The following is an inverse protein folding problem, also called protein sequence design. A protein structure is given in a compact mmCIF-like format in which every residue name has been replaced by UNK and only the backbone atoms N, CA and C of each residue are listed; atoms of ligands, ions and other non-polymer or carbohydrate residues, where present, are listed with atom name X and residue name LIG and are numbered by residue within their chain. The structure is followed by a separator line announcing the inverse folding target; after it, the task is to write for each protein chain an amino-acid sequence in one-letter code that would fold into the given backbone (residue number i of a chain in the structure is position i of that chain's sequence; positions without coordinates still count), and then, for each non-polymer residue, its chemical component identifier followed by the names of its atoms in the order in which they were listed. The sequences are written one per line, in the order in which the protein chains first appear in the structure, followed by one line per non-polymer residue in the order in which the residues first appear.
data_IF_941360071292
#
_entry.id   IF_941360071292
#
_cell.length_a   1.000
_cell.length_b   1.000
_cell.length_c   1.000
_cell.angle_alpha   90.00
_cell.angle_beta   90.00
_cell.angle_gamma   90.00
#
_symmetry.space_group_name_H-M   'P 1'
#
loop_
_entity.id
_entity.type
_entity.pdbx_description
1 polymer ?
#
# COMPACT_ATOMS: atom_id res chain seq x y z
N UNK A 1 59.58 -6.56 -7.15
CA UNK A 1 58.97 -5.15 -6.47
C UNK A 1 57.57 -5.47 -7.45
N UNK A 2 57.00 -6.03 -6.83
CA UNK A 2 55.56 -6.39 -7.47
C UNK A 2 54.46 -6.88 -5.82
N UNK A 3 54.75 -7.11 -4.79
CA UNK A 3 54.08 -7.61 -3.45
C UNK A 3 52.97 -6.75 -2.68
N UNK A 4 52.79 -5.37 -3.09
CA UNK A 4 52.34 -4.33 -2.42
C UNK A 4 50.85 -4.20 -2.98
N UNK A 5 50.78 -4.69 -4.70
CA UNK A 5 49.84 -3.97 -5.00
C UNK A 5 48.29 -4.92 -5.05
N UNK A 6 48.45 -5.90 -4.86
CA UNK A 6 47.12 -6.98 -4.10
C UNK A 6 46.10 -6.68 -3.15
N UNK A 7 46.96 -6.08 -2.06
CA UNK A 7 46.11 -5.63 -1.04
C UNK A 7 45.14 -4.22 -1.00
N UNK A 8 45.54 -3.49 -2.27
CA UNK A 8 44.58 -2.47 -2.63
C UNK A 8 43.28 -2.40 -3.27
N UNK A 9 43.36 -3.42 -3.90
CA UNK A 9 41.81 -4.21 -4.94
C UNK A 9 40.98 -4.91 -4.38
N UNK A 10 40.65 -5.26 -3.05
CA UNK A 10 40.07 -6.50 -2.66
C UNK A 10 39.66 -6.10 -0.95
N UNK A 11 39.63 -4.74 -0.97
CA UNK A 11 38.61 -3.78 0.55
C UNK A 11 37.12 -3.37 -0.18
N UNK A 12 37.05 -3.97 -1.55
CA UNK A 12 35.91 -3.14 -2.31
C UNK A 12 34.68 -3.92 -1.99
N UNK A 13 34.46 -4.26 -1.04
CA UNK A 13 33.15 -5.56 -0.74
C UNK A 13 32.07 -4.11 -1.01
N UNK A 14 31.61 -4.11 -1.96
CA UNK A 14 30.33 -2.90 -2.22
C UNK A 14 29.45 -3.86 -1.85
N UNK A 15 28.95 -3.65 -0.17
CA UNK A 15 28.10 -4.36 0.51
C UNK A 15 26.62 -3.65 -0.36
N UNK A 16 26.24 -4.68 -1.41
CA UNK A 16 25.05 -3.91 -1.76
C UNK A 16 24.00 -4.40 -0.94
N UNK A 17 23.57 -3.08 -0.39
CA UNK A 17 22.72 -3.25 0.32
C UNK A 17 21.07 -2.92 -0.31
N UNK A 18 20.65 -4.03 -0.89
CA UNK A 18 19.13 -4.33 -1.68
C UNK A 18 18.56 -4.16 -0.65
N UNK A 19 18.14 -2.61 -0.77
CA UNK A 19 17.11 -1.46 -0.42
C UNK A 19 15.73 -2.12 -0.70
N UNK A 20 14.60 -2.74 0.01
CA UNK A 20 13.50 -3.16 -0.40
C UNK A 20 12.36 -2.46 -1.03
N UNK A 21 12.14 -2.26 -2.02
CA UNK A 21 11.30 -1.25 -2.30
C UNK A 21 9.96 -1.29 -1.52
N UNK A 22 9.72 -0.78 -0.94
CA UNK A 22 8.35 -0.65 -0.71
C UNK A 22 7.33 0.12 -1.44
N UNK A 23 6.14 -0.83 -1.23
CA UNK A 23 4.93 -0.66 -2.73
C UNK A 23 3.85 -0.18 -1.43
N UNK A 24 2.76 1.05 -2.33
CA UNK A 24 1.55 1.45 -1.51
C UNK A 24 0.82 1.21 -2.61
N UNK A 25 -0.40 0.70 -2.45
CA UNK A 25 -1.39 0.29 -3.66
C UNK A 25 -3.04 0.90 -2.97
N UNK A 26 -3.95 1.12 -3.35
CA UNK A 26 -5.01 0.99 -3.17
C UNK A 26 -5.75 0.76 -4.05
N UNK A 27 -6.28 0.04 -3.74
CA UNK A 27 -7.81 -0.99 -5.34
C UNK A 27 -8.86 -0.88 -4.41
N UNK A 28 -10.06 -0.58 -5.72
CA UNK A 28 -11.80 -0.94 -5.26
C UNK A 28 -11.44 -2.39 -6.32
N UNK A 29 -12.46 -2.86 -5.44
CA UNK A 29 -13.16 -4.48 -6.49
C UNK A 29 -14.05 -4.04 -7.47
N UNK A 30 -14.70 -3.27 -6.76
CA UNK A 30 -15.54 -2.41 -7.98
C UNK A 30 -15.67 -0.79 -8.21
N UNK A 31 -15.38 -0.27 -9.60
CA UNK A 31 -15.43 0.96 -9.87
C UNK A 31 -16.98 2.14 -9.98
N UNK A 32 -17.84 0.78 -10.03
CA UNK A 32 -19.58 1.56 -10.05
C UNK A 32 -20.08 0.41 -9.29
N UNK A 33 -21.05 0.41 -8.22
CA UNK A 33 -22.28 -0.08 -7.62
C UNK A 33 -23.63 0.62 -7.75
N UNK A 34 -24.66 -0.18 -7.42
CA UNK A 34 -25.84 0.79 -7.50
C UNK A 34 -25.96 1.39 -6.07
N UNK A 35 -27.04 2.28 -5.65
CA UNK A 35 -27.31 2.85 -4.09
C UNK A 35 -28.08 1.74 -3.35
N UNK A 36 -26.99 1.61 -2.09
CA UNK A 36 -27.12 0.88 -1.16
C UNK A 36 -25.77 -0.33 -1.07
N UNK A 37 -25.50 -0.51 -2.44
CA UNK A 37 -24.35 -1.66 -2.82
C UNK A 37 -23.06 -0.99 -2.00
N UNK A 38 -21.93 -1.76 -1.48
CA UNK A 38 -21.02 -1.44 -1.79
C UNK A 38 -19.65 -2.18 -2.25
N UNK A 39 -18.67 -1.60 -2.12
CA UNK A 39 -17.31 -1.85 -2.68
C UNK A 39 -16.60 -2.34 -1.32
N UNK A 40 -15.28 -2.94 -1.84
CA UNK A 40 -14.01 -2.91 -0.96
C UNK A 40 -12.86 -2.47 -1.48
N UNK A 41 -13.08 -1.31 -0.80
CA UNK A 41 -11.40 -0.86 -0.73
C UNK A 41 -10.32 -1.78 0.33
N UNK A 42 -9.48 -1.84 -0.39
CA UNK A 42 -8.25 -2.41 -0.22
C UNK A 42 -6.98 -1.48 -0.19
N UNK A 43 -6.18 -1.34 1.08
CA UNK A 43 -4.93 -1.04 0.85
C UNK A 43 -3.71 -2.15 1.26
N UNK A 44 -2.94 -2.63 -0.11
CA UNK A 44 -1.75 -3.06 -0.04
C UNK A 44 -0.61 -2.51 0.37
N UNK A 45 0.20 -2.82 1.54
CA UNK A 45 1.19 -2.40 1.48
C UNK A 45 2.54 -3.86 1.55
N UNK A 46 3.33 -3.39 0.58
CA UNK A 46 4.67 -4.53 0.14
C UNK A 46 5.88 -3.89 0.87
N UNK A 47 6.62 -5.29 1.65
CA UNK A 47 8.08 -4.54 1.70
C UNK A 47 7.93 -3.92 3.06
N UNK A 48 6.66 -3.82 3.67
CA UNK A 48 6.89 -2.46 5.04
C UNK A 48 5.31 -3.09 5.39
N UNK A 49 5.37 -2.30 6.85
CA UNK A 49 4.28 -2.31 7.82
C UNK A 49 3.82 -0.59 8.20
N UNK A 50 2.66 -0.54 8.20
CA UNK A 50 1.86 0.99 8.85
C UNK A 50 0.88 0.74 9.88
N UNK A 51 0.95 1.77 10.50
CA UNK A 51 -0.60 1.69 11.15
C UNK A 51 -1.59 1.53 9.84
N UNK A 52 -3.05 1.39 10.85
CA UNK A 52 -4.35 1.48 9.94
C UNK A 52 -4.43 3.07 8.46
N UNK A 53 -4.31 2.98 7.80
CA UNK A 53 -4.90 3.81 7.05
C UNK A 53 -6.04 5.15 7.52
N UNK A 54 -6.15 5.86 7.73
CA UNK A 54 -7.13 6.83 7.86
C UNK A 54 -7.25 7.69 6.51
N UNK A 55 -8.36 6.94 6.25
CA UNK A 55 -9.29 7.54 4.81
C UNK A 55 -10.17 8.56 5.44
N UNK A 56 -10.11 9.64 4.96
CA UNK A 56 -11.12 11.07 5.07
C UNK A 56 -12.43 10.74 5.21
N UNK A 57 -13.22 11.31 6.09
CA UNK A 57 -14.51 11.81 6.10
C UNK A 57 -14.94 12.56 4.33
N UNK A 58 -16.02 11.37 3.38
CA UNK A 58 -16.80 11.69 2.29
C UNK A 58 -17.57 12.37 2.03
N UNK A 59 -17.95 13.21 2.02
CA UNK A 59 -19.61 13.57 1.94
C UNK A 59 -20.89 12.41 1.70
N UNK A 60 -21.72 11.98 2.24
CA UNK A 60 -22.56 11.05 1.62
C UNK A 60 -21.66 9.62 0.94
N UNK A 61 -20.51 9.47 1.58
CA UNK A 61 -19.68 7.75 1.43
C UNK A 61 -19.73 7.38 2.86
N UNK A 62 -20.39 6.25 2.85
CA UNK A 62 -19.98 5.55 4.25
C UNK A 62 -18.73 4.46 3.78
N UNK A 63 -17.90 4.67 4.85
CA UNK A 63 -17.14 4.25 5.07
C UNK A 63 -16.21 3.31 6.23
N UNK A 64 -16.69 2.01 6.17
CA UNK A 64 -15.97 1.30 7.50
C UNK A 64 -15.28 0.16 7.25
N UNK A 65 -14.46 0.39 8.20
CA UNK A 65 -13.50 -0.63 8.31
C UNK A 65 -13.53 -2.11 8.62
N UNK A 66 -13.26 -3.27 7.96
CA UNK A 66 -13.56 -4.36 8.36
C UNK A 66 -12.60 -5.46 8.77
N UNK A 67 -10.82 -5.03 8.76
CA UNK A 67 -10.20 -5.60 9.38
C UNK A 67 -9.11 -5.48 8.79
N UNK A 68 -8.00 -5.83 8.93
CA UNK A 68 -6.37 -6.07 8.32
C UNK A 68 -6.04 -7.88 8.27
N UNK A 69 -4.89 -7.72 7.17
CA UNK A 69 -4.21 -8.97 7.31
C UNK A 69 -2.90 -8.87 6.91
N UNK A 70 -2.26 -9.53 7.68
CA UNK A 70 -0.59 -9.69 7.36
C UNK A 70 -0.28 -10.87 6.91
N UNK A 71 0.69 -10.54 5.76
CA UNK A 71 1.21 -12.30 5.54
C UNK A 71 2.60 -11.64 5.17
N UNK A 72 3.19 -12.64 5.97
CA UNK A 72 4.98 -12.69 6.12
C UNK A 72 5.49 -14.06 5.39
N UNK A 73 6.59 -14.23 4.56
CA UNK A 73 6.81 -15.18 3.74
C UNK A 73 8.20 -15.13 3.57
N UNK A 74 9.10 -16.46 2.98
CA UNK A 74 10.18 -16.64 3.05
C UNK A 74 11.09 -17.11 1.72
N UNK A 75 11.19 -16.27 0.97
CA UNK A 75 11.29 -16.66 -0.69
C UNK A 75 12.70 -16.61 -0.98
N UNK A 76 13.62 -17.77 -1.32
CA UNK A 76 15.19 -17.76 -1.32
C UNK A 76 16.00 -17.24 -0.21
N UNK A 77 15.45 -16.93 1.01
CA UNK A 77 16.10 -16.67 2.23
C UNK A 77 15.47 -15.18 2.00
N UNK A 78 15.13 -14.54 1.42
CA UNK A 78 14.43 -13.22 1.34
C UNK A 78 12.75 -13.07 2.19
N UNK A 79 12.60 -12.48 3.13
CA UNK A 79 11.72 -12.16 3.95
C UNK A 79 10.11 -11.15 3.32
N UNK A 80 9.39 -11.88 2.58
CA UNK A 80 8.48 -10.99 1.64
C UNK A 80 7.36 -10.54 2.91
N UNK A 81 6.87 -9.29 2.68
CA UNK A 81 5.78 -8.97 4.13
C UNK A 81 4.78 -8.01 3.08
N UNK A 82 3.92 -8.31 3.30
CA UNK A 82 2.32 -7.83 2.57
C UNK A 82 1.43 -7.56 4.05
N UNK A 83 1.14 -6.36 4.00
CA UNK A 83 0.01 -6.20 5.02
C UNK A 83 -1.01 -5.43 4.55
N UNK A 84 -2.54 -5.61 4.43
CA UNK A 84 -3.33 -5.44 3.68
C UNK A 84 -4.75 -4.68 4.57
N UNK A 85 -5.25 -3.75 4.31
CA UNK A 85 -6.23 -3.14 5.18
C UNK A 85 -7.31 -2.82 4.31
N UNK A 86 -8.66 -3.72 5.02
CA UNK A 86 -10.30 -3.64 4.30
C UNK A 86 -11.48 -2.75 4.32
N UNK A 87 -11.61 -2.17 3.72
CA UNK A 87 -12.78 -1.22 4.30
C UNK A 87 -14.37 -1.61 3.06
N UNK A 88 -15.37 -1.43 4.12
CA UNK A 88 -16.70 -1.33 2.95
C UNK A 88 -17.05 -0.06 2.48
N UNK A 89 -17.12 0.64 1.30
CA UNK A 89 -17.27 2.03 1.03
C UNK A 89 -18.46 1.68 0.05
N UNK A 90 -19.55 2.54 0.08
CA UNK A 90 -20.68 2.70 -0.46
C UNK A 90 -21.75 4.13 -0.43
N UNK A 91 -22.40 4.07 -0.55
CA UNK A 91 -23.72 5.19 -0.78
C UNK A 91 -24.89 4.91 -0.89
N UNK A 92 -26.38 5.68 -0.83
CA UNK A 92 -27.07 5.49 -0.91
C UNK A 92 -27.80 6.15 -2.01
N UNK A 93 -27.14 7.35 -2.28
CA UNK A 93 -27.00 8.54 -3.14
C UNK A 93 -26.14 8.55 -3.95
N UNK A 94 -26.96 8.54 -5.58
CA UNK A 94 -26.24 8.06 -6.69
C UNK A 94 -25.30 9.60 -6.89
N UNK A 95 -24.30 9.11 -7.29
CA UNK A 95 -22.89 10.09 -7.47
C UNK A 95 -21.72 9.34 -7.85
N UNK A 96 -21.16 10.87 -7.99
CA UNK A 96 -19.28 10.35 -8.34
C UNK A 96 -18.53 10.60 -7.00
N UNK A 97 -18.00 9.65 -6.45
CA UNK A 97 -17.18 9.99 -4.81
C UNK A 97 -15.78 9.70 -5.47
N UNK A 98 -14.79 11.21 -4.67
CA UNK A 98 -13.46 10.84 -5.03
C UNK A 98 -12.91 10.28 -3.85
N UNK A 99 -12.05 9.08 -3.94
CA UNK A 99 -11.42 8.97 -2.71
C UNK A 99 -10.23 9.56 -3.10
N UNK A 100 -9.35 10.29 -1.64
CA UNK A 100 -8.23 11.07 -2.18
C UNK A 100 -7.13 10.09 -2.18
N UNK A 101 -5.96 10.39 -2.49
CA UNK A 101 -4.66 9.91 -2.38
C UNK A 101 -4.42 10.11 -1.16
N UNK A 102 -4.07 8.66 -0.58
CA UNK A 102 -3.91 8.85 0.91
C UNK A 102 -2.49 8.41 1.04
N UNK A 103 -1.46 9.19 2.18
CA UNK A 103 -0.14 9.26 2.39
C UNK A 103 -0.51 8.26 3.86
N UNK A 104 0.86 7.57 3.78
CA UNK A 104 1.32 6.51 4.63
C UNK A 104 2.83 6.43 5.49
N UNK A 105 3.15 6.76 6.06
CA UNK A 105 4.40 6.76 7.06
C UNK A 105 4.89 5.57 6.95
N UNK A 106 5.91 4.85 6.55
CA UNK A 106 6.01 3.62 6.17
C UNK A 106 7.75 3.56 6.64
N UNK A 107 8.44 3.00 7.61
CA UNK A 107 9.89 3.09 8.30
C UNK A 107 10.56 4.64 7.96
N UNK A 108 9.77 5.85 8.08
CA UNK A 108 10.04 7.19 8.23
C UNK A 108 10.18 7.72 7.04
N UNK A 109 9.59 7.30 5.85
CA UNK A 109 9.26 7.56 4.35
C UNK A 109 7.73 7.81 4.41
N UNK A 110 7.54 9.07 3.62
CA UNK A 110 6.08 8.64 3.13
C UNK A 110 5.71 8.49 1.71
N UNK A 111 4.55 6.98 1.73
CA UNK A 111 4.33 7.14 0.06
C UNK A 111 2.65 7.25 0.03
N UNK A 112 1.59 7.59 -1.05
CA UNK A 112 0.86 8.01 -1.17
C UNK A 112 0.46 7.02 -2.63
N UNK A 113 -0.68 6.72 -1.97
CA UNK A 113 -1.88 5.82 -3.29
C UNK A 113 -2.14 6.71 -4.30
N UNK A 114 -2.29 6.24 -5.35
CA UNK A 114 -3.28 6.95 -6.28
C UNK A 114 -4.66 7.55 -5.86
N UNK A 115 -5.23 8.22 -5.63
CA UNK A 115 -6.47 8.47 -5.97
C UNK A 115 -7.61 7.64 -6.47
N UNK A 116 -8.54 7.23 -6.13
CA UNK A 116 -10.03 6.67 -6.67
C UNK A 116 -11.46 7.07 -6.99
N UNK A 117 -11.82 6.66 -7.45
CA UNK A 117 -13.04 7.14 -7.75
C UNK A 117 -14.41 5.95 -8.13
N UNK A 118 -15.25 6.21 -7.08
CA UNK A 118 -16.52 5.26 -6.86
C UNK A 118 -17.43 6.03 -7.37
N UNK A 119 -18.30 4.90 -8.37
CA UNK A 119 -19.23 6.00 -8.86
C UNK A 119 -20.66 5.06 -8.52
N UNK A 120 -21.66 5.56 -8.20
CA UNK A 120 -23.23 5.13 -7.39
C UNK A 120 -23.81 5.69 -8.49
N UNK A 121 -24.10 4.19 -9.35
CA UNK A 121 -25.05 4.59 -10.31
C UNK A 121 -26.66 4.51 -10.31
N UNK A 122 -27.77 5.20 -10.80
CA UNK A 122 -28.76 5.20 -9.87
C UNK A 122 -29.43 5.30 -11.19
#
# INVERSE_FOLDING_TARGET
MVRHFIHWLLFSIVLAMFVRAVEVTATLDATQVNPGDAANLTFEIKGGQTQRPNVPNIENLTVQFQGQNQMVSIINGRTESVQSFQYIIGSHIPGVYAIPAITLAINGQNFTTKPLTLHVIG
#
